data_IF_363818435764
#
_entry.id   IF_363818435764
#
_cell.length_a   1.000
_cell.length_b   1.000
_cell.length_c   1.000
_cell.angle_alpha   90.00
_cell.angle_beta   90.00
_cell.angle_gamma   90.00
#
_symmetry.space_group_name_H-M   'P 1'
#
loop_
_entity.id
_entity.type
_entity.pdbx_description
1 polymer ?
#
# COMPACT_ATOMS: atom_id res chain seq x y z
N UNK A 1 -29.88 -6.11 3.90
CA UNK A 1 -28.68 -6.14 4.06
C UNK A 1 -27.52 -7.56 4.81
N UNK A 2 -26.66 -7.95 4.11
CA UNK A 2 -25.47 -8.94 4.51
C UNK A 2 -24.91 -7.99 5.97
N UNK A 3 -24.80 -8.59 6.92
CA UNK A 3 -24.13 -8.47 8.31
C UNK A 3 -23.03 -8.99 7.63
N UNK A 4 -22.43 -8.06 8.11
CA UNK A 4 -20.61 -8.31 7.78
C UNK A 4 -20.25 -8.94 8.87
N UNK A 5 -19.10 -9.28 8.82
CA UNK A 5 -18.14 -10.09 10.16
C UNK A 5 -17.61 -9.24 10.64
N UNK A 6 -17.83 -9.14 12.46
CA UNK A 6 -16.91 -8.76 12.96
C UNK A 6 -15.46 -9.21 12.82
N UNK A 7 -14.46 -7.83 12.63
CA UNK A 7 -12.98 -8.08 12.57
C UNK A 7 -12.69 -9.05 13.30
N UNK A 8 -13.04 -9.92 14.60
CA UNK A 8 -12.11 -10.75 15.40
C UNK A 8 -12.65 -11.67 14.77
N UNK A 9 -13.79 -11.88 14.31
CA UNK A 9 -15.08 -13.30 14.04
C UNK A 9 -14.21 -13.65 12.30
N UNK A 10 -13.60 -12.74 11.62
CA UNK A 10 -12.42 -13.03 10.71
C UNK A 10 -11.21 -14.14 10.66
N UNK A 11 -10.83 -14.86 9.89
CA UNK A 11 -9.75 -15.69 10.36
C UNK A 11 -8.19 -15.19 10.33
N UNK A 12 -7.76 -15.57 11.09
CA UNK A 12 -6.29 -15.12 11.52
C UNK A 12 -5.24 -14.34 10.03
N UNK A 13 -5.37 -15.64 9.04
CA UNK A 13 -5.18 -16.34 7.89
C UNK A 13 -5.99 -15.25 6.92
N UNK A 14 -7.18 -14.99 6.94
CA UNK A 14 -7.55 -14.20 5.41
C UNK A 14 -7.05 -12.37 6.04
N UNK A 15 -7.28 -12.05 7.19
CA UNK A 15 -6.47 -10.80 7.47
C UNK A 15 -5.30 -10.86 7.50
N UNK A 16 -3.81 -11.68 7.76
CA UNK A 16 -2.85 -11.53 7.22
C UNK A 16 -2.70 -11.14 5.64
N UNK A 17 -3.49 -12.43 4.79
CA UNK A 17 -3.61 -11.54 3.45
C UNK A 17 -4.15 -10.64 3.22
N UNK A 18 -5.14 -10.26 3.86
CA UNK A 18 -5.07 -8.54 3.31
C UNK A 18 -4.28 -7.60 3.79
N UNK A 19 -3.38 -7.82 4.69
CA UNK A 19 -2.76 -6.58 5.17
C UNK A 19 -1.27 -7.10 4.34
N UNK A 20 -0.87 -8.38 3.93
CA UNK A 20 -0.03 -8.59 2.91
C UNK A 20 -0.11 -8.17 1.38
N UNK A 21 -1.55 -7.59 1.20
CA UNK A 21 -1.81 -6.95 -0.07
C UNK A 21 -2.00 -5.40 0.35
N UNK A 22 -2.06 -4.98 1.54
CA UNK A 22 -1.76 -3.20 1.84
C UNK A 22 0.03 -2.97 2.14
N UNK A 23 0.57 -3.75 2.63
CA UNK A 23 1.97 -3.96 2.11
C UNK A 23 2.77 -3.75 0.87
N UNK A 24 1.86 -4.79 0.34
CA UNK A 24 2.36 -4.97 -1.41
C UNK A 24 1.97 -3.54 -2.16
N UNK A 25 0.84 -2.90 -1.61
CA UNK A 25 0.09 -1.43 -2.37
C UNK A 25 1.21 -0.85 -2.44
N UNK A 26 1.57 -0.27 -1.12
CA UNK A 26 2.71 0.77 -0.88
C UNK A 26 3.81 0.51 -1.93
N UNK A 27 4.19 -0.69 -1.84
CA UNK A 27 5.49 -1.45 -2.47
C UNK A 27 5.09 -0.90 -3.83
N UNK A 28 4.56 -1.34 -5.08
CA UNK A 28 4.18 -0.65 -6.12
C UNK A 28 4.45 0.11 -6.46
N UNK A 29 3.32 1.22 -5.40
CA UNK A 29 3.18 2.34 -5.69
C UNK A 29 4.36 3.24 -5.71
N UNK A 30 5.10 2.91 -4.44
CA UNK A 30 6.91 3.36 -4.41
C UNK A 30 7.30 3.06 -5.67
N UNK A 31 7.68 1.55 -5.82
CA UNK A 31 8.39 1.26 -6.89
C UNK A 31 8.22 2.33 -8.36
N UNK A 32 6.95 2.23 -8.67
CA UNK A 32 6.30 3.32 -9.81
C UNK A 32 7.00 4.14 -9.70
N UNK A 33 6.78 5.14 -8.49
CA UNK A 33 7.38 6.67 -8.27
C UNK A 33 9.00 6.45 -7.84
N UNK A 34 9.93 5.58 -8.02
CA UNK A 34 11.16 5.35 -8.17
C UNK A 34 11.53 5.36 -6.48
N UNK A 35 10.46 4.96 -5.54
CA UNK A 35 10.52 5.35 -4.20
C UNK A 35 10.93 3.27 -3.86
N UNK A 36 11.91 3.17 -4.03
CA UNK A 36 12.24 1.66 -3.33
C UNK A 36 12.79 1.48 -1.87
N UNK A 37 12.12 0.02 -1.42
CA UNK A 37 12.16 -0.04 -0.15
C UNK A 37 13.33 -0.80 0.00
N UNK A 38 13.56 -0.57 1.45
CA UNK A 38 14.48 -1.52 1.91
C UNK A 38 14.32 -3.16 1.98
N UNK A 39 12.81 -2.49 2.46
CA UNK A 39 12.23 -3.90 3.11
C UNK A 39 10.84 -4.13 3.44
N UNK A 40 9.95 -5.10 3.52
CA UNK A 40 8.84 -4.96 4.22
C UNK A 40 8.98 -6.03 5.31
N UNK A 41 7.65 -6.24 6.07
CA UNK A 41 7.47 -6.99 7.07
C UNK A 41 6.18 -6.76 7.40
N UNK A 42 5.42 -8.21 8.19
CA UNK A 42 4.38 -8.34 8.42
C UNK A 42 4.70 -8.75 10.34
N UNK A 43 4.24 -8.08 11.06
CA UNK A 43 4.58 -8.24 12.56
C UNK A 43 4.27 -9.51 12.92
N UNK A 44 5.01 -9.91 14.44
CA UNK A 44 4.25 -11.65 14.53
C UNK A 44 3.41 -11.23 15.91
N UNK A 45 2.79 -12.13 16.23
CA UNK A 45 2.90 -13.46 16.01
C UNK A 45 1.79 -13.69 14.81
N UNK A 46 0.78 -13.09 14.47
CA UNK A 46 -0.03 -13.36 13.65
C UNK A 46 0.14 -12.97 11.91
N UNK A 47 0.78 -11.78 11.67
CA UNK A 47 0.74 -10.88 10.69
C UNK A 47 -0.23 -10.17 9.67
N UNK A 48 -1.12 -9.40 11.18
CA UNK A 48 -1.85 -8.85 11.03
C UNK A 48 -1.82 -7.03 10.67
N UNK A 49 -0.78 -6.68 10.83
CA UNK A 49 -0.17 -5.51 10.96
C UNK A 49 1.38 -5.83 10.25
N UNK A 50 1.77 -4.78 9.32
CA UNK A 50 3.02 -4.67 8.79
C UNK A 50 3.78 -3.24 8.92
N UNK A 51 4.77 -3.33 8.03
CA UNK A 51 5.41 -2.14 7.88
C UNK A 51 6.51 -2.38 6.24
N UNK A 52 6.22 -1.18 5.69
CA UNK A 52 7.02 -1.19 4.16
C UNK A 52 7.92 0.19 4.60
N UNK A 53 9.30 -0.69 4.48
CA UNK A 53 10.39 0.43 5.19
C UNK A 53 10.98 1.10 3.67
N UNK A 54 10.96 2.14 3.25
CA UNK A 54 11.37 2.79 2.22
C UNK A 54 13.01 3.47 2.27
N UNK A 55 13.66 3.33 1.33
CA UNK A 55 15.09 3.79 1.35
C UNK A 55 14.37 5.87 2.23
N UNK A 56 15.74 6.63 2.87
CA UNK A 56 15.66 7.14 3.06
C UNK A 56 16.19 8.28 2.16
N UNK A 57 15.23 9.65 2.10
CA UNK A 57 15.99 10.74 1.28
C UNK A 57 16.85 11.08 1.57
N UNK A 58 17.82 11.73 0.47
CA UNK A 58 19.42 12.41 0.61
C UNK A 58 18.85 13.86 0.88
N UNK A 59 18.07 14.42 0.53
CA UNK A 59 17.68 15.49 0.85
C UNK A 59 16.64 15.97 1.59
N UNK A 60 16.22 16.63 2.85
CA UNK A 60 14.88 17.12 3.41
C UNK A 60 14.01 18.05 2.03
N UNK A 61 12.91 18.43 2.91
CA UNK A 61 11.79 18.59 1.82
C UNK A 61 11.71 20.54 1.51
N UNK A 62 11.80 21.15 0.89
CA UNK A 62 12.19 22.76 0.51
C UNK A 62 10.31 22.75 -0.06
N UNK A 63 9.82 24.08 0.46
CA UNK A 63 8.49 24.40 -0.10
C UNK A 63 8.43 25.39 -1.59
N UNK A 64 9.56 25.66 -1.93
CA UNK A 64 9.83 26.63 -2.93
C UNK A 64 10.27 25.84 -4.27
N UNK A 65 10.77 24.63 -4.07
CA UNK A 65 10.81 23.65 -4.88
C UNK A 65 9.25 22.90 -5.26
N UNK A 66 9.64 22.98 -6.94
CA UNK A 66 8.23 22.37 -7.37
C UNK A 66 8.54 20.59 -7.09
N UNK A 67 9.88 20.07 -7.59
CA UNK A 67 10.20 18.53 -7.20
C UNK A 67 9.83 18.51 -5.67
N UNK A 68 10.22 18.83 -4.88
CA UNK A 68 10.00 18.45 -3.27
C UNK A 68 8.11 18.49 -3.38
N UNK A 69 7.70 19.54 -4.00
CA UNK A 69 6.04 18.93 -3.66
C UNK A 69 5.52 18.10 -4.45
N UNK A 70 6.31 18.07 -5.33
CA UNK A 70 5.85 16.49 -6.23
C UNK A 70 6.06 15.60 -5.19
N UNK A 71 7.39 15.08 -4.77
CA UNK A 71 7.79 14.13 -3.61
C UNK A 71 6.78 14.10 -2.45
N UNK A 72 6.34 14.97 -1.70
CA UNK A 72 5.42 15.40 -0.65
C UNK A 72 3.95 14.70 -1.25
N UNK A 73 3.46 14.70 -2.00
CA UNK A 73 2.70 14.34 -3.45
C UNK A 73 2.83 12.78 -3.27
N UNK A 74 3.90 12.49 -3.77
CA UNK A 74 3.78 11.17 -4.26
C UNK A 74 3.83 10.32 -2.62
N UNK A 75 4.20 10.46 -1.65
CA UNK A 75 4.45 9.95 -0.13
C UNK A 75 2.94 9.81 0.09
N UNK A 76 1.78 11.31 0.01
CA UNK A 76 0.56 10.94 0.02
C UNK A 76 -0.08 9.71 -0.81
N UNK A 77 0.38 9.35 -2.02
CA UNK A 77 -0.15 8.61 -3.49
C UNK A 77 0.30 7.22 -2.66
N UNK A 78 1.33 7.09 -2.30
CA UNK A 78 1.76 6.05 -1.43
C UNK A 78 1.76 5.57 -0.50
N UNK A 79 1.46 5.96 0.48
CA UNK A 79 0.54 6.01 1.83
C UNK A 79 -1.14 5.35 1.42
N UNK A 80 -1.96 6.25 0.08
CA UNK A 80 -3.17 6.06 0.00
C UNK A 80 -2.97 4.64 -1.08
N UNK A 81 -2.00 3.83 -1.18
CA UNK A 81 -1.94 2.74 -1.63
C UNK A 81 -2.09 1.31 -1.09
N UNK A 82 -1.89 1.70 0.72
CA UNK A 82 -2.14 0.74 1.54
C UNK A 82 -3.32 0.18 1.86
N UNK A 83 -4.56 0.75 1.55
CA UNK A 83 -6.10 0.41 1.57
C UNK A 83 -6.46 0.42 0.31
N UNK A 84 -6.02 0.96 -1.05
CA UNK A 84 -6.43 0.72 -2.51
C UNK A 84 -5.92 -0.42 -2.56
N UNK A 85 -4.64 -1.23 -2.12
CA UNK A 85 -4.15 -2.35 -2.48
C UNK A 85 -4.73 -3.67 -1.60
N UNK A 86 -4.79 -3.06 -0.24
CA UNK A 86 -5.68 -3.72 0.55
C UNK A 86 -7.37 -4.05 -0.18
N UNK A 87 -8.04 -3.22 -0.91
CA UNK A 87 -9.07 -3.24 -1.50
C UNK A 87 -9.28 -4.26 -2.67
N UNK A 88 -8.19 -4.39 -3.25
CA UNK A 88 -8.02 -5.35 -4.14
C UNK A 88 -8.36 -7.18 -3.73
N UNK A 89 -7.42 -7.11 -2.72
CA UNK A 89 -7.48 -8.30 -1.85
C UNK A 89 -9.30 -9.02 -1.36
N UNK A 90 -10.25 -7.62 -0.87
CA UNK A 90 -11.41 -7.65 -0.26
C UNK A 90 -12.15 -7.50 -1.63
N UNK A 91 -12.18 -7.47 -2.81
CA UNK A 91 -13.27 -7.38 -3.57
C UNK A 91 -12.78 -8.85 -4.52
N UNK A 92 -11.94 -9.31 -4.59
CA UNK A 92 -11.38 -10.59 -4.97
C UNK A 92 -11.51 -12.22 -4.56
N UNK A 93 -11.30 -13.23 -5.09
CA UNK A 93 -11.00 -14.20 -4.63
C UNK A 93 -11.28 -14.67 -3.71
N UNK A 94 -10.41 -15.02 -2.30
CA UNK A 94 -11.34 -15.52 -1.05
C UNK A 94 -11.67 -14.43 0.24
N UNK A 95 -11.00 -13.19 -0.38
CA UNK A 95 -11.68 -11.65 0.79
C UNK A 95 -12.76 -11.49 0.62
N UNK A 96 -13.26 -11.81 -0.62
CA UNK A 96 -14.27 -11.37 -1.06
C UNK A 96 -16.10 -11.63 -0.03
N UNK A 97 -15.61 -13.29 0.36
CA UNK A 97 -16.61 -13.49 1.10
C UNK A 97 -16.59 -13.28 2.90
N UNK A 98 -15.65 -12.40 2.93
CA UNK A 98 -14.89 -11.51 4.47
C UNK A 98 -15.09 -10.86 4.56
N UNK A 99 -15.46 -9.71 3.37
CA UNK A 99 -15.17 -8.00 3.54
C UNK A 99 -16.23 -7.80 4.45
N UNK A 100 -15.68 -7.22 5.78
CA UNK A 100 -16.03 -6.80 7.00
C UNK A 100 -16.67 -5.42 6.84
N UNK A 101 -17.29 -5.00 5.38
CA UNK A 101 -17.59 -3.75 4.92
C UNK A 101 -16.09 -2.46 5.65
N UNK A 102 -16.05 -1.76 6.92
CA UNK A 102 -15.64 -0.70 7.51
C UNK A 102 -14.01 -1.25 7.51
N UNK A 103 -13.10 -0.14 6.92
CA UNK A 103 -11.40 -0.96 7.12
C UNK A 103 -10.83 -0.07 7.85
N UNK A 104 -10.53 -0.58 8.58
CA UNK A 104 -9.65 0.42 9.65
C UNK A 104 -8.31 0.66 9.66
N UNK A 105 -7.61 -0.64 9.11
CA UNK A 105 -6.40 -0.78 8.72
C UNK A 105 -5.41 0.35 8.14
N UNK A 106 -6.05 1.35 7.55
CA UNK A 106 -5.14 2.56 7.12
C UNK A 106 -5.44 3.76 7.37
N UNK A 107 -5.58 3.74 8.81
CA UNK A 107 -5.28 4.80 10.24
C UNK A 107 -4.34 5.62 10.23
N UNK A 108 -3.10 4.56 10.69
CA UNK A 108 -1.70 4.72 10.98
C UNK A 108 -1.10 5.50 9.66
N UNK A 109 -1.83 4.98 7.95
CA UNK A 109 -1.05 5.81 6.96
C UNK A 109 -1.79 7.13 7.06
N UNK A 110 -3.02 7.44 7.44
CA UNK A 110 -3.77 8.81 7.76
C UNK A 110 -3.13 9.99 8.40
N UNK A 111 -2.60 8.99 9.51
CA UNK A 111 -1.82 9.91 10.15
C UNK A 111 0.06 10.01 9.94
N UNK A 112 0.02 9.32 9.31
CA UNK A 112 1.53 9.66 8.23
C UNK A 112 1.59 10.94 7.52
N UNK A 113 0.13 10.56 7.09
CA UNK A 113 0.17 11.62 6.03
C UNK A 113 0.18 12.84 6.27
N UNK A 114 -0.39 13.31 6.97
CA UNK A 114 -0.22 14.61 7.68
C UNK A 114 0.86 15.39 7.57
N UNK A 115 2.05 15.04 7.66
CA UNK A 115 3.63 16.12 7.42
C UNK A 115 3.45 16.42 6.17
N UNK A 116 3.25 15.58 5.22
CA UNK A 116 2.98 16.01 3.64
C UNK A 116 1.98 16.72 3.63
N UNK A 117 0.96 16.80 3.89
CA UNK A 117 -0.27 17.23 3.60
C UNK A 117 -0.17 18.76 4.08
N UNK A 118 0.27 18.78 5.03
CA UNK A 118 0.72 20.13 5.78
C UNK A 118 2.04 21.10 5.41
N UNK A 119 2.95 20.18 4.77
CA UNK A 119 3.58 20.59 3.64
C UNK A 119 3.23 21.22 2.58
N UNK A 120 2.21 20.32 2.19
CA UNK A 120 1.44 20.91 0.50
C UNK A 120 0.70 21.81 0.56
N UNK A 121 0.16 22.45 1.81
CA UNK A 121 -0.96 23.25 1.94
C UNK A 121 -2.26 22.93 0.53
N UNK A 122 -2.95 22.23 0.61
CA UNK A 122 -3.60 22.18 -0.54
C UNK A 122 -4.85 22.93 0.02
N UNK A 123 -5.38 23.31 -1.68
CA UNK A 123 -6.79 24.30 -0.98
C UNK A 123 -8.11 23.52 -0.47
N UNK A 124 -7.81 22.61 -0.96
CA UNK A 124 -8.49 21.02 -0.37
C UNK A 124 -8.19 19.47 0.04
N UNK A 125 -7.91 19.71 1.05
CA UNK A 125 -7.60 17.88 1.04
C UNK A 125 -8.42 16.85 0.89
N UNK A 126 -9.22 17.06 0.52
CA UNK A 126 -10.40 15.75 0.36
C UNK A 126 -10.41 16.02 -0.96
N UNK A 127 -10.09 16.61 -1.77
CA UNK A 127 -9.79 16.41 -3.28
C UNK A 127 -8.16 16.09 -3.38
N UNK A 128 -6.99 16.30 -2.49
CA UNK A 128 -6.03 15.94 -2.44
C UNK A 128 -5.91 14.34 -2.90
N UNK A 129 -6.94 14.39 -1.32
CA UNK A 129 -6.64 12.84 -0.95
C UNK A 129 -7.06 12.05 -2.02
N UNK A 130 -8.52 12.24 -2.66
CA UNK A 130 -8.90 11.13 -3.58
C UNK A 130 -8.44 11.00 -4.84
N UNK A 131 -7.81 12.47 -5.45
CA UNK A 131 -6.84 12.30 -6.28
C UNK A 131 -5.57 11.00 -6.09
N UNK A 132 -4.94 10.97 -4.94
CA UNK A 132 -3.61 10.55 -4.53
C UNK A 132 -4.46 8.99 -4.37
N UNK A 133 -5.49 8.85 -4.09
CA UNK A 133 -5.83 7.28 -4.05
C UNK A 133 -6.59 6.58 -5.93
N UNK A 134 -7.34 7.63 -6.06
CA UNK A 134 -7.56 7.58 -7.29
C UNK A 134 -6.15 6.95 -8.73
N UNK A 135 -4.91 8.03 -8.26
CA UNK A 135 -3.65 7.74 -8.81
C UNK A 135 -3.07 6.40 -8.32
N UNK A 136 -2.95 6.06 -7.34
CA UNK A 136 -2.68 4.74 -6.56
C UNK A 136 -3.68 3.49 -6.83
N UNK A 137 -4.49 3.43 -7.35
CA UNK A 137 -5.99 3.11 -8.14
C UNK A 137 -5.35 2.35 -9.46
N UNK A 138 -5.11 3.35 -9.98
CA UNK A 138 -4.77 3.68 -11.53
C UNK A 138 -3.35 2.62 -11.57
N UNK A 139 -2.52 2.81 -10.57
CA UNK A 139 -1.06 2.12 -11.26
C UNK A 139 -1.12 0.55 -10.58
N UNK A 140 -1.71 0.65 -9.26
CA UNK A 140 -2.69 -1.12 -9.18
C UNK A 140 -3.22 -1.76 -9.52
N UNK A 141 -3.93 -1.61 -10.42
CA UNK A 141 -4.72 -1.94 -11.42
C UNK A 141 -4.10 -2.33 -12.91
N UNK A 142 -3.01 -1.73 -13.19
CA UNK A 142 -2.18 -1.85 -14.61
C UNK A 142 -2.13 -3.21 -14.50
N UNK A 143 -2.41 -4.28 -15.16
CA UNK A 143 -2.14 -5.78 -15.50
C UNK A 143 -1.18 -6.64 -14.67
N UNK A 144 0.25 -5.52 -14.85
CA UNK A 144 1.50 -5.65 -14.84
C UNK A 144 2.01 -6.04 -13.32
N UNK A 145 1.25 -4.21 -12.99
CA UNK A 145 1.26 -4.10 -11.41
C UNK A 145 0.63 -4.90 -10.52
N UNK A 146 -0.96 -5.69 -11.18
CA UNK A 146 -1.75 -6.37 -10.59
C UNK A 146 -1.13 -7.84 -10.21
N UNK A 147 -0.37 -8.41 -10.86
CA UNK A 147 0.35 -9.46 -11.42
C UNK A 147 1.59 -9.28 -9.91
N UNK A 148 2.48 -8.16 -10.33
CA UNK A 148 3.77 -8.16 -9.19
C UNK A 148 3.21 -7.93 -7.95
N UNK A 149 1.67 -7.45 -7.65
CA UNK A 149 1.41 -7.22 -6.15
C UNK A 149 1.30 -8.53 -5.72
N UNK A 150 0.20 -9.17 -5.91
CA UNK A 150 0.18 -10.53 -5.69
C UNK A 150 0.94 -10.90 -5.63
N UNK A 151 2.15 -11.10 -6.30
CA UNK A 151 3.55 -12.05 -6.14
C UNK A 151 4.24 -11.40 -4.57
N UNK A 152 4.20 -10.22 -4.27
CA UNK A 152 4.71 -9.58 -3.51
C UNK A 152 4.05 -10.02 -2.26
N UNK A 153 2.42 -10.07 -2.59
CA UNK A 153 1.73 -10.41 -1.18
C UNK A 153 1.77 -11.69 -0.53
N UNK A 154 1.89 -12.84 -1.84
CA UNK A 154 2.13 -14.03 -1.07
C UNK A 154 3.29 -14.46 -0.58
N UNK A 155 4.63 -13.43 -1.37
CA UNK A 155 5.93 -13.57 -0.24
C UNK A 155 5.74 -13.51 0.96
N UNK A 156 4.63 -12.05 1.60
CA UNK A 156 5.02 -11.75 2.53
C UNK A 156 3.50 -12.46 3.37
N UNK A 157 2.82 -13.12 2.87
CA UNK A 157 2.18 -14.14 4.01
C UNK A 157 2.79 -15.45 4.24
N UNK A 158 3.48 -15.61 3.66
CA UNK A 158 3.87 -17.04 3.77
C UNK A 158 5.47 -17.03 4.71
N UNK A 159 6.02 -15.70 4.48
CA UNK A 159 7.63 -15.54 4.70
C UNK A 159 7.25 -14.52 5.97
N UNK A 160 6.28 -13.25 6.10
CA UNK A 160 5.99 -12.45 7.06
C UNK A 160 6.96 -11.13 6.30
N UNK A 161 8.31 -11.38 5.25
CA UNK A 161 8.88 -10.29 5.07
C UNK A 161 9.52 -10.54 3.63
N UNK A 162 10.07 -9.51 3.12
CA UNK A 162 10.39 -9.27 2.08
C UNK A 162 11.28 -8.57 1.55
N UNK A 163 12.80 -9.15 1.19
CA UNK A 163 13.69 -7.53 1.14
C UNK A 163 13.34 -7.25 -0.38
N UNK A 164 14.45 -6.19 -0.84
CA UNK A 164 14.45 -5.15 -1.52
C UNK A 164 14.67 -6.15 -2.95
N UNK A 165 15.61 -6.84 -3.43
CA UNK A 165 16.21 -7.75 -4.43
C UNK A 165 15.44 -8.58 -4.63
N UNK A 166 14.45 -9.43 -3.95
CA UNK A 166 12.94 -10.27 -4.39
C UNK A 166 11.73 -9.00 -4.50
N UNK A 167 11.55 -7.79 -4.52
CA UNK A 167 10.86 -6.95 -5.14
C UNK A 167 11.13 -6.60 -6.27
N UNK A 168 12.37 -6.66 -6.43
CA UNK A 168 12.64 -5.56 -7.62
C UNK A 168 12.68 -6.84 -8.67
N UNK A 169 13.05 -8.54 -8.40
CA UNK A 169 13.40 -9.85 -9.31
C UNK A 169 11.36 -9.89 -9.48
N UNK A 170 10.14 -9.51 -8.47
CA UNK A 170 9.13 -9.78 -8.61
C UNK A 170 8.69 -9.11 -9.83
N UNK A 171 9.15 -7.51 -9.84
CA UNK A 171 8.46 -6.15 -11.01
C UNK A 171 9.05 -6.46 -12.33
N UNK A 172 10.58 -7.03 -12.06
CA UNK A 172 11.13 -6.68 -13.34
C UNK A 172 10.96 -7.81 -14.10
N UNK A 173 10.59 -8.78 -14.10
CA UNK A 173 10.12 -10.50 -14.44
C UNK A 173 9.09 -10.14 -15.71
N UNK A 174 9.64 -10.47 -16.64
CA UNK A 174 8.45 -10.39 -17.69
C UNK A 174 7.23 -11.15 -17.89
N UNK A 175 6.57 -10.48 -17.73
CA UNK A 175 5.07 -11.04 -17.45
C UNK A 175 5.14 -12.04 -18.67
N UNK A 176 5.23 -13.67 -18.48
CA UNK A 176 4.68 -14.46 -19.51
C UNK A 176 3.58 -14.35 -20.00
N UNK A 177 3.69 -14.41 -21.48
CA UNK A 177 2.20 -13.93 -22.23
C UNK A 177 1.65 -15.01 -22.78
#
# INVERSE_FOLDING_TARGET
MRRHPDLSAIPAEIRRAACAFHEAGHIIVGWHHERYVTHAWLRPPLGVSGETCFEPYRKGFRTERSADLRRAEVEVTILSAGHCGEMIYWNEGEGLRWYPGAIHSHDDDLEQMRPYIAFLQPADEAALLARCARAATAILYNPAMRVAQKAIANVLFERRRIDRDEVDAIIRRPSAR
#
